data_IF_686829736219
#
_entry.id   IF_686829736219
#
_cell.length_a   1.000
_cell.length_b   1.000
_cell.length_c   1.000
_cell.angle_alpha   90.00
_cell.angle_beta   90.00
_cell.angle_gamma   90.00
#
_symmetry.space_group_name_H-M   'P 1'
#
loop_
_entity.id
_entity.type
_entity.pdbx_description
1 polymer ?
#
# COMPACT_ATOMS: atom_id res chain seq x y z
N UNK A 1 -18.21 8.95 5.75
CA UNK A 1 -17.60 8.16 5.33
C UNK A 1 -16.84 8.43 3.74
N UNK A 2 -15.48 8.21 3.76
CA UNK A 2 -15.11 8.83 1.92
C UNK A 2 -13.95 8.11 1.77
N UNK A 3 -13.96 7.87 0.34
CA UNK A 3 -13.19 6.63 -0.53
C UNK A 3 -11.92 7.66 -0.14
N UNK A 4 -10.56 6.54 0.20
CA UNK A 4 -9.12 7.29 0.30
C UNK A 4 -8.35 5.90 -0.62
N UNK A 5 -7.19 6.67 -1.27
CA UNK A 5 -6.40 5.96 -2.08
C UNK A 5 -5.23 5.73 -1.01
N UNK A 6 -4.73 4.42 -1.04
CA UNK A 6 -3.51 4.42 -0.08
C UNK A 6 -2.28 3.77 -1.16
N UNK A 7 -0.70 3.98 -0.34
CA UNK A 7 0.18 3.33 -1.11
C UNK A 7 0.39 2.44 0.71
N UNK A 8 0.65 1.24 -0.06
CA UNK A 8 0.85 0.34 0.53
C UNK A 8 2.56 0.15 0.74
N UNK A 9 3.72 0.48 1.24
CA UNK A 9 4.99 0.05 1.20
C UNK A 9 5.34 -1.22 2.21
N UNK A 10 6.41 -1.80 1.58
CA UNK A 10 7.18 -2.94 2.14
C UNK A 10 8.23 -2.64 2.58
N UNK A 11 9.21 -2.88 3.54
CA UNK A 11 10.58 -2.63 3.49
C UNK A 11 11.52 -3.33 2.92
N UNK A 12 12.54 -2.55 2.39
CA UNK A 12 13.66 -3.11 1.78
C UNK A 12 14.07 -4.83 2.18
N UNK A 13 13.96 -4.56 3.85
CA UNK A 13 14.54 -6.02 4.35
C UNK A 13 13.28 -7.08 4.59
N UNK A 14 12.22 -6.58 4.56
CA UNK A 14 11.42 -7.62 4.14
C UNK A 14 11.60 -9.09 3.34
N UNK A 15 11.02 -10.01 3.79
CA UNK A 15 10.78 -11.73 3.05
C UNK A 15 9.87 -11.30 2.35
N UNK A 16 8.92 -10.39 2.20
CA UNK A 16 7.70 -10.56 1.80
C UNK A 16 7.70 -9.41 -0.17
N UNK A 17 7.06 -10.34 -0.37
CA UNK A 17 7.62 -9.83 -2.09
C UNK A 17 6.34 -8.66 -2.11
N UNK A 18 6.58 -7.66 -3.12
CA UNK A 18 4.54 -6.95 -3.67
C UNK A 18 4.07 -8.05 -4.12
N UNK A 19 4.67 -8.96 -4.92
CA UNK A 19 3.30 -10.01 -5.82
C UNK A 19 2.62 -10.90 -4.28
N UNK A 20 3.43 -11.15 -3.37
CA UNK A 20 2.66 -12.07 -1.81
C UNK A 20 1.83 -10.89 -1.81
N UNK A 21 2.20 -9.62 -1.48
CA UNK A 21 1.01 -8.70 -0.45
C UNK A 21 0.10 -8.20 -1.72
N UNK A 22 0.15 -8.30 -3.22
CA UNK A 22 -0.82 -8.08 -4.02
C UNK A 22 -1.66 -9.44 -4.11
N UNK A 23 -1.19 -10.60 -4.32
CA UNK A 23 -1.69 -11.85 -3.83
C UNK A 23 -2.85 -11.91 -2.75
N UNK A 24 -2.02 -11.51 -1.42
CA UNK A 24 -3.02 -11.36 0.01
C UNK A 24 -3.96 -11.09 -0.06
N UNK A 25 -4.05 -9.75 -0.18
CA UNK A 25 -5.08 -8.27 -0.56
C UNK A 25 -5.90 -9.07 -1.30
N UNK A 26 -5.63 -9.34 -2.55
CA UNK A 26 -6.54 -10.18 -3.79
C UNK A 26 -7.68 -11.19 -3.39
N UNK A 27 -6.92 -11.77 -2.45
CA UNK A 27 -7.79 -13.08 -1.31
C UNK A 27 -8.37 -12.69 -0.27
N UNK A 28 -8.28 -11.51 0.28
CA UNK A 28 -9.05 -11.52 1.27
C UNK A 28 -10.19 -9.99 0.59
N UNK A 29 -10.08 -9.57 -0.55
CA UNK A 29 -11.01 -8.98 -1.22
C UNK A 29 -11.89 -10.34 -1.63
N UNK A 30 -11.68 -11.32 -2.15
CA UNK A 30 -12.27 -12.60 -2.84
C UNK A 30 -13.10 -13.35 -1.85
N UNK A 31 -12.66 -13.32 -0.51
CA UNK A 31 -12.67 -14.10 0.39
C UNK A 31 -14.40 -13.51 0.87
N UNK A 32 -13.88 -12.07 0.91
CA UNK A 32 -15.11 -10.83 1.40
C UNK A 32 -15.76 -11.12 2.75
N UNK A 33 -14.87 -11.49 3.90
CA UNK A 33 -14.86 -11.42 4.71
C UNK A 33 -15.53 -10.02 5.24
N UNK A 34 -17.01 -10.15 5.63
CA UNK A 34 -17.74 -9.28 6.53
C UNK A 34 -17.91 -7.90 5.26
N UNK A 35 -18.38 -8.12 3.76
CA UNK A 35 -18.30 -7.10 3.04
C UNK A 35 -17.12 -6.04 2.66
N UNK A 36 -15.79 -6.64 3.34
CA UNK A 36 -14.32 -6.08 3.47
C UNK A 36 -14.08 -5.44 2.01
N UNK A 37 -14.39 -6.88 0.87
CA UNK A 37 -13.81 -6.40 -0.26
C UNK A 37 -14.68 -5.78 -1.81
N UNK A 38 -15.69 -5.23 -0.95
CA UNK A 38 -16.58 -5.24 -2.35
C UNK A 38 -16.25 -3.16 -2.33
N UNK A 39 -15.95 -2.64 -3.49
CA UNK A 39 -15.74 -1.48 -4.07
C UNK A 39 -13.98 -1.39 -3.70
N UNK A 40 -13.37 -2.18 -3.28
CA UNK A 40 -12.09 -2.25 -3.40
C UNK A 40 -11.36 -2.55 -4.39
N UNK A 41 -9.82 -1.24 -4.88
CA UNK A 41 -9.49 -2.07 -6.11
C UNK A 41 -7.87 -2.56 -5.49
N UNK A 42 -7.21 -2.99 -5.82
CA UNK A 42 -6.05 -3.10 -5.82
C UNK A 42 -5.24 -3.01 -6.92
N UNK A 43 -3.92 -2.32 -6.76
CA UNK A 43 -2.97 -2.23 -8.06
C UNK A 43 -1.40 -2.53 -7.25
N UNK A 44 -0.60 -3.46 -8.01
CA UNK A 44 0.56 -4.43 -7.72
C UNK A 44 1.21 -2.59 -7.54
N UNK A 45 2.54 -2.42 -7.25
CA UNK A 45 3.72 -1.65 -7.22
C UNK A 45 4.80 -2.52 -6.93
N UNK A 46 6.19 -1.49 -7.95
CA UNK A 46 7.81 -1.90 -7.17
C UNK A 46 8.00 -2.57 -5.93
N UNK A 47 7.06 -1.63 -5.00
CA UNK A 47 7.01 -0.99 -3.64
C UNK A 47 6.49 -1.68 -2.64
N UNK A 48 5.10 -2.16 -3.26
CA UNK A 48 4.20 -3.05 -2.54
C UNK A 48 2.96 -3.12 -3.23
N UNK A 49 1.67 -1.82 -3.02
CA UNK A 49 0.44 -1.98 -3.51
C UNK A 49 -0.26 -0.74 -3.08
N UNK A 50 -0.79 -0.31 -4.29
CA UNK A 50 -1.73 0.85 -4.10
C UNK A 50 -3.34 -0.04 -3.72
N UNK A 51 -3.97 0.70 -2.93
CA UNK A 51 -5.73 0.15 -2.37
C UNK A 51 -6.17 1.51 -2.62
N UNK A 52 -7.65 1.01 -3.07
CA UNK A 52 -8.38 2.08 -2.85
C UNK A 52 -9.78 1.75 -2.66
N UNK A 53 -10.84 3.01 -1.67
CA UNK A 53 -11.97 2.48 -1.48
C UNK A 53 -11.88 3.06 -0.18
N UNK A 54 -13.22 2.52 0.09
CA UNK A 54 -13.53 2.98 2.16
C UNK A 54 -13.01 2.85 2.59
N UNK A 55 -12.51 4.14 3.75
CA UNK A 55 -11.69 4.38 5.00
C UNK A 55 -11.46 3.10 5.96
N UNK A 56 -13.04 2.95 6.30
CA UNK A 56 -12.61 1.60 7.17
C UNK A 56 -12.53 0.24 6.45
N UNK A 57 -12.64 -0.15 5.36
CA UNK A 57 -12.40 -1.45 4.67
C UNK A 57 -10.60 -1.17 4.79
N UNK A 58 -10.34 0.04 4.03
CA UNK A 58 -8.45 -0.05 4.29
C UNK A 58 -7.51 0.10 5.50
N UNK A 59 -8.59 0.13 6.72
CA UNK A 59 -8.03 -0.02 7.72
C UNK A 59 -8.01 -1.52 8.61
N UNK A 60 -9.51 -2.23 7.85
CA UNK A 60 -9.14 -3.64 8.40
C UNK A 60 -8.36 -4.53 7.36
N UNK A 61 -8.00 -3.75 6.10
CA UNK A 61 -7.58 -4.78 4.90
C UNK A 61 -5.64 -4.76 6.02
N UNK A 62 -5.66 -3.47 5.79
CA UNK A 62 -4.07 -3.00 6.16
C UNK A 62 -3.90 -4.00 7.97
N UNK A 63 -4.71 -4.04 8.78
CA UNK A 63 -4.62 -5.07 9.86
C UNK A 63 -4.60 -6.43 9.50
N UNK A 64 -4.95 -6.69 8.43
CA UNK A 64 -4.51 -8.68 7.67
C UNK A 64 -3.81 -8.27 7.32
N UNK A 65 -3.27 -7.49 6.66
CA UNK A 65 -1.66 -7.19 5.36
C UNK A 65 -0.71 -7.33 6.37
N UNK A 66 -0.91 -6.56 7.41
CA UNK A 66 0.17 -6.40 8.63
C UNK A 66 0.82 -7.58 9.35
N UNK A 67 0.14 -8.54 9.23
CA UNK A 67 0.23 -9.57 9.87
C UNK A 67 1.25 -10.72 9.02
N UNK A 68 1.42 -10.48 7.74
CA UNK A 68 2.40 -10.72 7.03
C UNK A 68 3.74 -10.54 7.41
N UNK A 69 4.06 -9.47 7.79
CA UNK A 69 5.42 -9.17 8.40
C UNK A 69 4.81 -7.77 9.39
N UNK A 70 4.71 -7.62 10.54
CA UNK A 70 3.76 -6.75 11.81
C UNK A 70 4.77 -5.80 11.47
N UNK A 71 6.37 -5.29 11.34
CA UNK A 71 6.49 -3.75 11.56
C UNK A 71 7.63 -3.82 10.31
N UNK A 72 7.74 -4.50 9.18
CA UNK A 72 8.28 -4.27 7.82
C UNK A 72 6.81 -3.95 6.90
N UNK A 73 5.61 -3.84 7.15
CA UNK A 73 4.29 -3.37 6.18
C UNK A 73 3.89 -1.64 6.46
N UNK A 74 4.21 -1.41 5.72
CA UNK A 74 3.48 0.45 6.09
C UNK A 74 2.70 0.64 4.94
N UNK A 75 2.16 1.74 5.51
CA UNK A 75 1.02 2.96 4.23
C UNK A 75 1.19 4.10 5.15
N UNK A 76 1.01 4.71 3.51
CA UNK A 76 0.25 6.50 3.67
C UNK A 76 -0.70 6.51 2.80
N UNK A 77 -1.70 8.16 2.76
CA UNK A 77 -2.57 8.19 2.54
C UNK A 77 -1.76 8.84 0.82
N UNK A 78 -2.98 8.71 -0.16
CA UNK A 78 -2.48 9.34 -1.43
C UNK A 78 -3.33 10.24 -1.89
N UNK A 79 -3.37 11.46 -1.79
CA UNK A 79 -4.57 12.46 -2.87
C UNK A 79 -4.55 12.29 -4.11
N UNK A 80 -4.56 11.04 -4.77
CA UNK A 80 -4.65 10.78 -6.29
C UNK A 80 -5.23 9.41 -6.17
N UNK A 81 -6.32 8.97 -7.28
CA UNK A 81 -7.04 7.80 -7.10
C UNK A 81 -6.17 7.15 -8.15
N UNK A 82 -6.32 5.57 -8.05
CA UNK A 82 -5.46 4.95 -8.70
C UNK A 82 -5.92 4.93 -10.47
N UNK A 83 -4.89 5.11 -11.70
CA UNK A 83 -4.92 5.30 -12.55
C UNK A 83 -5.41 6.76 -13.36
N UNK A 84 -5.22 7.89 -11.78
CA UNK A 84 -6.21 9.01 -12.20
C UNK A 84 -4.82 10.24 -13.32
N UNK A 85 -5.48 9.86 -13.94
CA UNK A 85 -5.17 10.92 -15.64
C UNK A 85 -4.32 12.17 -15.40
N UNK A 86 -4.32 12.53 -14.21
CA UNK A 86 -3.68 13.70 -13.81
C UNK A 86 -2.16 13.56 -13.07
N UNK A 87 -2.13 12.48 -12.74
CA UNK A 87 -0.67 11.74 -12.29
C UNK A 87 -0.19 10.53 -12.80
N UNK A 88 -0.89 9.78 -13.84
CA UNK A 88 -0.30 8.25 -14.40
C UNK A 88 0.27 9.12 -15.02
N UNK A 89 1.65 8.56 -15.09
CA UNK A 89 2.77 8.48 -16.23
C UNK A 89 2.52 8.37 -17.59
N UNK A 90 1.96 7.65 -17.60
CA UNK A 90 1.78 7.12 -19.46
C UNK A 90 0.91 8.13 -19.97
N UNK A 91 -0.17 8.45 -19.30
CA UNK A 91 -1.15 9.79 -20.29
C UNK A 91 0.02 11.09 -19.75
N UNK A 92 0.94 11.39 -19.13
CA UNK A 92 2.22 12.81 -19.15
C UNK A 92 3.18 12.06 -19.70
N UNK A 93 2.99 11.29 -20.93
CA UNK A 93 4.13 11.27 -21.67
C UNK A 93 5.57 10.59 -21.34
N UNK A 94 5.81 10.56 -19.82
CA UNK A 94 6.47 10.55 -19.56
C UNK A 94 6.94 11.87 -18.47
N UNK A 95 7.42 11.59 -17.36
CA UNK A 95 7.47 12.42 -15.71
C UNK A 95 7.61 11.96 -15.09
N UNK A 96 7.74 13.30 -13.71
CA UNK A 96 7.99 12.96 -12.15
C UNK A 96 6.17 12.57 -11.82
N UNK A 97 6.15 11.42 -11.37
CA UNK A 97 5.12 10.82 -10.37
C UNK A 97 4.51 11.83 -9.69
N UNK A 98 3.39 12.51 -9.75
CA UNK A 98 3.50 13.84 -8.63
C UNK A 98 2.79 13.10 -7.34
N UNK A 99 3.69 13.67 -6.07
CA UNK A 99 3.01 13.01 -4.77
C UNK A 99 4.07 11.20 -4.48
N UNK A 100 5.10 11.40 -5.04
CA UNK A 100 6.46 10.40 -5.32
C UNK A 100 7.37 10.53 -4.90
N UNK A 101 7.56 12.46 -4.66
CA UNK A 101 8.93 12.58 -5.07
C UNK A 101 10.21 12.34 -3.99
N UNK A 102 9.75 11.80 -2.69
CA UNK A 102 10.18 11.57 -1.65
C UNK A 102 10.26 9.88 -1.38
N UNK A 103 10.20 8.88 -2.53
CA UNK A 103 9.55 7.83 -1.90
C UNK A 103 10.84 6.82 -1.93
N UNK A 104 11.76 6.84 -2.89
CA UNK A 104 12.83 6.58 -2.66
C UNK A 104 13.79 6.71 -1.49
N UNK A 105 13.96 8.05 -1.12
CA UNK A 105 14.68 8.01 0.11
C UNK A 105 13.68 7.83 1.54
N UNK A 106 12.01 7.41 1.40
CA UNK A 106 11.50 7.22 2.38
C UNK A 106 11.46 5.66 2.47
N UNK A 107 11.49 5.09 1.61
CA UNK A 107 11.75 3.44 1.36
C UNK A 107 13.36 3.14 1.82
N UNK A 108 14.23 3.88 1.40
CA UNK A 108 15.46 3.79 2.20
C UNK A 108 15.54 3.60 3.95
N UNK A 109 14.80 4.60 4.43
CA UNK A 109 14.78 4.44 5.61
C UNK A 109 13.26 3.59 6.61
N UNK A 110 13.17 2.93 5.79
CA UNK A 110 12.21 2.12 6.80
C UNK A 110 12.52 0.72 6.93
N UNK A 111 14.21 0.02 6.94
CA UNK A 111 14.47 -0.89 7.78
C UNK A 111 14.71 -0.05 9.16
N UNK A 112 15.55 1.44 9.31
CA UNK A 112 15.49 1.72 10.32
C UNK A 112 14.27 2.08 11.34
N UNK A 113 13.20 2.47 10.87
CA UNK A 113 11.96 2.65 11.29
C UNK A 113 11.03 1.26 12.21
N UNK A 114 11.36 0.02 11.45
CA UNK A 114 11.44 -1.07 11.57
C UNK A 114 12.23 -1.33 12.71
N UNK A 115 13.26 -1.51 12.41
CA UNK A 115 14.31 -1.68 13.79
C UNK A 115 13.51 -1.38 15.29
N UNK A 116 13.62 0.27 14.77
CA UNK A 116 13.36 0.88 15.59
C UNK A 116 11.57 0.89 16.38
N UNK A 117 11.04 -0.03 15.71
CA UNK A 117 9.65 -0.47 16.13
C UNK A 117 9.89 -1.80 16.85
N UNK A 118 10.29 -2.81 16.47
CA UNK A 118 11.30 -4.34 16.89
C UNK A 118 10.99 -3.95 18.33
N UNK A 119 12.16 -3.20 18.86
CA UNK A 119 13.07 -2.80 19.87
C UNK A 119 11.91 -2.28 21.03
N UNK A 120 10.97 -1.74 21.00
CA UNK A 120 9.62 -0.89 21.54
C UNK A 120 8.81 -1.96 21.40
N UNK A 121 8.47 -3.21 21.29
CA UNK A 121 7.63 -4.01 21.16
C UNK A 121 8.34 -5.72 22.18
#
# INVERSE_FOLDING_TARGET
>A
MGIETRLILISPDSDITPAQMKSRISSIITENIAGIGEGVIVKETCYGALLEGEADKMSEIMEEVRKMDKNGIFSKPRGFPIGDTRACRATRLGGPRPGFHQLELEIELLPKVREALDDIE
#
